data_IF_031639304805
#
_entry.id   IF_031639304805
#
_cell.length_a   1.000
_cell.length_b   1.000
_cell.length_c   1.000
_cell.angle_alpha   90.00
_cell.angle_beta   90.00
_cell.angle_gamma   90.00
#
_symmetry.space_group_name_H-M   'P 1'
#
loop_
_entity.id
_entity.type
_entity.pdbx_description
1 polymer ?
#
# COMPACT_ATOMS: atom_id res chain seq x y z
N UNK A 1 -4.33 -0.01 12.33
CA UNK A 1 -3.47 0.99 12.52
C UNK A 1 -3.78 2.30 12.60
N UNK A 2 -3.29 3.02 12.99
CA UNK A 2 -3.69 4.73 12.76
C UNK A 2 -3.08 5.20 11.27
N UNK A 3 -3.65 4.73 10.28
CA UNK A 3 -3.26 5.03 8.97
C UNK A 3 -2.73 6.62 8.99
N UNK A 4 -3.16 7.49 9.48
CA UNK A 4 -2.57 8.58 9.38
C UNK A 4 -1.42 8.98 10.10
N UNK A 5 -0.93 8.37 10.80
CA UNK A 5 0.10 8.78 11.41
C UNK A 5 1.13 7.45 10.89
N UNK A 6 0.44 6.25 10.46
CA UNK A 6 1.64 5.43 9.42
C UNK A 6 2.29 6.07 8.03
N UNK A 7 1.50 6.44 7.66
CA UNK A 7 1.83 7.50 6.12
C UNK A 7 2.56 8.84 6.74
N UNK A 8 2.42 9.75 8.19
CA UNK A 8 3.59 10.28 8.44
C UNK A 8 4.56 10.34 8.37
N UNK A 9 5.23 8.83 9.16
CA UNK A 9 6.26 8.32 9.71
C UNK A 9 7.28 7.44 8.40
N UNK A 10 6.30 6.86 7.56
CA UNK A 10 6.95 5.44 6.70
C UNK A 10 7.52 5.92 5.46
N UNK A 11 8.43 5.43 5.57
CA UNK A 11 9.74 5.76 4.11
C UNK A 11 9.03 5.03 3.38
N UNK A 12 8.22 3.65 3.20
CA UNK A 12 7.71 2.66 2.56
C UNK A 12 7.01 1.75 3.28
N UNK A 13 5.47 1.85 2.67
CA UNK A 13 4.71 0.82 2.73
C UNK A 13 4.91 -0.55 2.14
N UNK A 14 4.38 -2.05 3.04
CA UNK A 14 4.59 -3.09 2.25
C UNK A 14 3.02 -3.34 2.63
N UNK A 15 2.42 -3.65 1.55
CA UNK A 15 0.80 -4.12 1.35
C UNK A 15 0.83 -5.46 1.13
N UNK A 16 0.35 -5.83 1.93
CA UNK A 16 0.06 -7.73 2.44
C UNK A 16 -1.48 -7.76 1.61
N UNK A 17 -1.72 -8.77 0.93
CA UNK A 17 -3.10 -9.28 0.52
C UNK A 17 -2.98 -10.72 0.45
N UNK A 18 -4.14 -11.63 1.25
CA UNK A 18 -3.94 -12.76 1.21
C UNK A 18 -2.60 -13.63 1.62
N UNK A 19 -2.34 -13.15 2.11
CA UNK A 19 -0.72 -13.95 3.32
C UNK A 19 0.17 -13.44 2.35
N UNK A 20 0.58 -12.99 0.95
CA UNK A 20 1.64 -12.20 0.39
C UNK A 20 1.84 -11.02 0.18
N UNK A 21 2.85 -10.49 0.26
CA UNK A 21 3.01 -9.09 -0.40
C UNK A 21 2.57 -9.20 -1.54
N UNK A 22 1.70 -7.97 -2.00
CA UNK A 22 1.20 -7.45 -3.08
C UNK A 22 1.80 -6.24 -3.41
N UNK A 23 2.64 -4.94 -2.89
CA UNK A 23 3.44 -4.24 -3.82
C UNK A 23 3.88 -3.70 -2.69
N UNK A 24 4.50 -2.63 -3.12
CA UNK A 24 5.46 -2.00 -1.91
C UNK A 24 5.07 -0.37 -2.30
N UNK A 25 4.69 0.76 -1.56
CA UNK A 25 4.37 2.45 -1.96
C UNK A 25 5.23 2.77 -0.80
N UNK A 26 5.34 4.37 -1.62
CA UNK A 26 5.52 5.15 -0.85
C UNK A 26 4.53 6.35 -0.43
N UNK A 27 4.45 6.83 0.78
CA UNK A 27 3.29 7.79 1.25
C UNK A 27 3.16 8.74 0.86
N UNK A 28 3.90 9.49 0.05
CA UNK A 28 4.16 10.84 -0.96
C UNK A 28 3.78 10.18 -2.21
N UNK A 29 3.72 9.27 -2.83
CA UNK A 29 3.80 8.80 -4.38
C UNK A 29 1.85 8.54 -3.97
N UNK A 30 1.13 7.85 -2.99
CA UNK A 30 -0.18 7.06 -2.83
C UNK A 30 -1.26 8.26 -1.79
N UNK A 31 -2.22 7.95 -1.57
CA UNK A 31 -3.08 8.17 -0.44
C UNK A 31 -3.62 7.25 0.29
N UNK A 32 -4.14 7.64 1.64
CA UNK A 32 -4.59 6.32 2.36
C UNK A 32 -5.62 5.31 2.03
N UNK A 33 -6.33 6.49 1.10
CA UNK A 33 -7.23 5.51 0.24
C UNK A 33 -6.82 4.32 -0.80
N UNK A 34 -5.78 4.87 -1.55
CA UNK A 34 -5.34 3.66 -2.46
C UNK A 34 -4.70 2.44 -1.45
N UNK A 35 -3.72 2.76 -0.45
CA UNK A 35 -3.31 1.31 0.15
C UNK A 35 -4.77 0.79 0.70
N UNK A 36 -5.55 1.44 1.12
CA UNK A 36 -6.74 0.67 1.98
C UNK A 36 -7.15 -0.17 0.69
N UNK A 37 -7.73 0.62 -0.72
CA UNK A 37 -7.72 -0.18 -2.02
C UNK A 37 -6.73 -1.13 -2.42
N UNK A 38 -5.68 -0.87 -2.21
CA UNK A 38 -4.81 -2.27 -2.33
C UNK A 38 -4.80 -3.41 -1.28
N UNK A 39 -4.99 -3.02 -0.55
CA UNK A 39 -5.08 -4.20 0.94
C UNK A 39 -6.68 -4.38 0.79
N UNK A 40 -7.74 -4.21 0.31
CA UNK A 40 -9.01 -5.18 -0.11
C UNK A 40 -9.13 -5.67 -1.33
N UNK A 41 -8.59 -5.02 -2.04
CA UNK A 41 -8.77 -5.69 -3.90
C UNK A 41 -9.90 -4.75 -4.54
N UNK A 42 -10.15 -3.47 -3.85
CA UNK A 42 -10.75 -2.81 -4.44
C UNK A 42 -10.42 -1.75 -5.39
N UNK A 43 -8.95 -1.41 -5.69
CA UNK A 43 -8.16 -1.29 -7.14
C UNK A 43 -6.96 -2.23 -6.66
N UNK A 44 -6.46 -2.73 -8.14
CA UNK A 44 -5.23 -3.39 -8.30
C UNK A 44 -3.71 -1.83 -8.32
N UNK A 45 -2.98 -2.43 -7.80
CA UNK A 45 -1.18 -1.39 -7.64
C UNK A 45 -1.08 -1.66 -9.35
N UNK A 46 -0.62 -0.33 -9.46
CA UNK A 46 0.37 -0.62 -10.82
C UNK A 46 1.40 -2.21 -11.17
N UNK A 47 1.07 -2.20 -12.35
CA UNK A 47 2.13 -3.27 -12.35
C UNK A 47 3.89 -3.06 -12.28
N UNK A 48 4.63 -2.14 -12.41
CA UNK A 48 5.31 -1.91 -12.17
C UNK A 48 5.77 -1.92 -10.19
N UNK A 49 4.68 -1.98 -9.50
CA UNK A 49 4.93 -2.18 -8.02
C UNK A 49 4.63 -3.47 -7.46
N UNK A 50 3.88 -4.38 -8.36
CA UNK A 50 3.60 -5.68 -7.95
C UNK A 50 4.79 -6.47 -7.60
N UNK A 51 4.52 -6.88 -6.56
CA UNK A 51 5.49 -7.92 -5.98
C UNK A 51 5.78 -9.50 -7.26
N UNK A 52 7.03 -9.77 -7.56
CA UNK A 52 7.45 -10.74 -8.10
C UNK A 52 6.41 -11.96 -7.71
#
# INVERSE_FOLDING_TARGET
HNMPHVFEVADRIHIHRLGRRLCVIKPKDYTMSDAVAFMTGAKEPPEVLKAA
#
